data_IF_825462789425
#
_entry.id   IF_825462789425
#
_cell.length_a   1.000
_cell.length_b   1.000
_cell.length_c   1.000
_cell.angle_alpha   90.00
_cell.angle_beta   90.00
_cell.angle_gamma   90.00
#
_symmetry.space_group_name_H-M   'P 1'
#
loop_
_entity.id
_entity.type
_entity.pdbx_description
1 polymer ?
#
# COMPACT_ATOMS: atom_id res chain seq x y z
N UNK A 1 -0.24 -0.41 24.65
CA UNK A 1 0.61 -0.79 23.89
C UNK A 1 0.77 0.46 22.44
N UNK A 2 1.87 1.12 22.42
CA UNK A 2 2.21 2.39 21.23
C UNK A 2 1.96 1.60 20.16
N UNK A 3 1.53 2.29 18.86
CA UNK A 3 2.03 1.79 18.04
C UNK A 3 2.52 2.94 17.00
N UNK A 4 3.33 2.47 15.94
CA UNK A 4 4.47 3.22 15.18
C UNK A 4 4.34 2.69 13.92
N UNK A 5 3.42 3.82 13.05
CA UNK A 5 3.55 3.69 11.62
C UNK A 5 4.66 3.84 11.30
N UNK A 6 5.59 2.74 10.77
CA UNK A 6 6.39 3.04 9.52
C UNK A 6 6.58 3.44 7.80
N UNK A 7 6.10 4.84 7.84
CA UNK A 7 5.17 5.18 6.49
C UNK A 7 5.02 5.92 6.65
N UNK A 8 5.69 7.11 5.26
CA UNK A 8 5.66 8.38 5.32
C UNK A 8 4.39 8.75 4.24
N UNK A 9 3.05 7.63 4.17
CA UNK A 9 2.14 7.52 3.30
C UNK A 9 0.79 8.35 4.09
N UNK A 10 0.70 9.50 3.50
CA UNK A 10 -0.69 10.32 4.72
C UNK A 10 -1.83 9.39 4.28
N UNK A 11 -1.83 8.68 3.60
CA UNK A 11 -3.65 7.49 3.29
C UNK A 11 -3.15 6.58 3.97
N UNK A 12 -2.40 5.87 4.50
CA UNK A 12 -2.08 5.14 5.69
C UNK A 12 -2.48 5.14 6.79
N UNK A 13 -1.85 6.69 6.85
CA UNK A 13 -1.80 7.61 8.57
C UNK A 13 -3.50 8.14 8.70
N UNK A 14 -4.47 8.08 7.13
CA UNK A 14 -5.58 8.48 7.30
C UNK A 14 -6.60 7.64 7.80
N UNK A 15 -6.49 6.06 6.92
CA UNK A 15 -7.04 5.10 6.95
C UNK A 15 -6.94 4.61 9.05
N UNK A 16 -5.97 5.04 9.35
CA UNK A 16 -5.66 4.41 10.86
C UNK A 16 -6.53 5.37 11.46
N UNK A 17 -6.58 6.54 11.13
CA UNK A 17 -6.98 8.11 11.89
C UNK A 17 -8.25 8.09 12.05
N UNK A 18 -8.83 7.47 10.39
CA UNK A 18 -10.14 7.70 10.38
C UNK A 18 -11.14 6.16 10.75
N UNK A 19 -10.52 5.22 11.72
CA UNK A 19 -10.30 3.94 12.56
C UNK A 19 -10.41 4.33 13.65
N UNK A 20 -9.91 5.52 14.49
CA UNK A 20 -9.54 5.96 15.80
C UNK A 20 -8.44 5.43 15.91
N UNK A 21 -7.58 4.55 15.27
CA UNK A 21 -6.67 3.87 15.86
C UNK A 21 -5.39 4.65 16.42
N UNK A 22 -4.74 5.10 17.68
CA UNK A 22 -3.38 5.77 18.07
C UNK A 22 -2.53 5.69 17.70
N UNK A 23 -1.71 6.30 17.06
CA UNK A 23 -0.27 5.90 16.32
C UNK A 23 0.51 7.00 16.28
N UNK A 24 1.57 7.04 16.16
CA UNK A 24 2.63 7.95 15.49
C UNK A 24 3.05 7.27 14.46
N UNK A 25 3.76 8.44 13.76
CA UNK A 25 4.72 8.70 12.49
C UNK A 25 6.46 8.29 12.92
N UNK A 26 6.95 7.29 12.38
CA UNK A 26 8.52 7.11 12.13
C UNK A 26 8.59 6.78 10.67
N UNK A 27 9.07 7.22 9.99
CA UNK A 27 8.95 7.31 8.29
C UNK A 27 10.46 6.66 8.33
N UNK A 28 10.34 5.59 7.37
CA UNK A 28 11.65 4.73 6.92
C UNK A 28 12.07 4.90 5.53
N UNK A 29 13.07 4.80 5.02
CA UNK A 29 13.77 4.92 3.65
C UNK A 29 14.66 3.47 3.61
N UNK A 30 14.01 2.98 2.41
CA UNK A 30 14.67 1.41 2.24
C UNK A 30 14.66 1.52 0.92
N UNK A 31 15.74 0.85 -0.06
CA UNK A 31 15.59 0.23 -1.75
C UNK A 31 14.42 -0.41 -1.99
N UNK A 32 13.85 0.65 -2.59
CA UNK A 32 12.28 -0.42 -2.74
C UNK A 32 12.89 -1.22 -4.20
N UNK A 33 13.67 -1.34 -5.02
CA UNK A 33 13.86 -1.78 -5.99
C UNK A 33 13.38 -3.37 -6.18
N UNK A 34 12.67 -3.61 -7.25
CA UNK A 34 12.40 -5.39 -6.89
C UNK A 34 13.84 -6.30 -7.51
N UNK A 35 13.82 -7.51 -6.65
CA UNK A 35 14.78 -7.90 -7.34
C UNK A 35 14.39 -8.86 -8.57
N UNK A 36 15.14 -9.57 -9.77
CA UNK A 36 15.36 -10.22 -10.58
C UNK A 36 14.01 -10.93 -10.28
N UNK A 37 12.86 -11.48 -11.35
CA UNK A 37 12.36 -12.59 -10.86
C UNK A 37 10.99 -12.51 -9.73
N UNK A 38 11.43 -11.27 -9.05
CA UNK A 38 10.59 -10.86 -7.45
C UNK A 38 9.43 -11.26 -7.67
N UNK A 39 8.11 -11.94 -6.96
CA UNK A 39 6.69 -11.35 -7.53
C UNK A 39 6.07 -10.09 -6.71
N UNK A 40 5.30 -9.57 -6.95
CA UNK A 40 4.61 -8.74 -6.21
C UNK A 40 4.19 -9.25 -4.76
N UNK A 41 3.83 -9.95 -4.15
CA UNK A 41 3.37 -10.65 -3.33
C UNK A 41 4.93 -10.86 -2.22
N UNK A 42 6.23 -11.20 -3.15
CA UNK A 42 7.37 -11.26 -2.52
C UNK A 42 7.99 -10.13 -2.36
N UNK A 43 7.67 -9.10 -3.54
CA UNK A 43 8.10 -7.84 -3.13
C UNK A 43 7.80 -6.81 -1.57
N UNK A 44 6.31 -6.82 -1.84
CA UNK A 44 5.74 -5.86 -0.77
C UNK A 44 6.03 -6.80 0.45
N UNK A 45 6.37 -7.75 0.80
CA UNK A 45 6.13 -8.26 2.09
C UNK A 45 7.63 -8.07 2.25
N UNK A 46 8.81 -8.02 1.56
CA UNK A 46 10.38 -8.00 1.94
C UNK A 46 10.32 -6.70 2.16
N UNK A 47 9.16 -5.72 1.53
CA UNK A 47 9.76 -4.45 1.48
C UNK A 47 8.95 -3.41 2.79
N UNK A 48 7.56 -4.18 3.22
CA UNK A 48 6.86 -4.29 4.81
C UNK A 48 8.01 -4.65 5.57
N UNK A 49 8.69 -5.70 5.53
CA UNK A 49 9.61 -6.43 7.17
C UNK A 49 10.79 -5.25 7.10
N UNK A 50 11.41 -4.70 5.47
CA UNK A 50 12.82 -3.71 5.96
C UNK A 50 12.04 -2.74 6.51
N UNK A 51 10.96 -2.08 5.91
CA UNK A 51 10.84 -0.63 6.52
C UNK A 51 10.27 -1.36 8.00
N UNK A 52 10.26 -2.30 8.95
CA UNK A 52 9.51 -2.44 9.95
C UNK A 52 11.09 -2.62 10.87
N UNK A 53 11.86 -3.30 10.39
CA UNK A 53 13.13 -3.33 10.90
C UNK A 53 13.92 -2.35 11.21
N UNK A 54 13.37 -1.01 10.01
CA UNK A 54 14.43 -0.24 10.40
C UNK A 54 13.71 0.91 11.20
N UNK A 55 12.62 0.85 11.55
CA UNK A 55 12.02 1.63 12.79
C UNK A 55 12.20 0.79 13.98
N UNK A 56 11.69 -0.17 13.64
CA UNK A 56 12.02 -1.04 15.38
C UNK A 56 13.24 -0.77 15.89
N UNK A 57 14.09 -1.02 15.30
CA UNK A 57 16.16 -0.89 15.37
C UNK A 57 16.02 0.97 16.44
N UNK A 58 15.32 1.66 16.20
CA UNK A 58 15.05 3.16 16.45
C UNK A 58 13.95 3.53 17.74
N UNK A 59 13.00 2.48 17.47
CA UNK A 59 12.22 2.64 18.51
C UNK A 59 12.45 2.72 20.09
N UNK A 60 11.53 2.89 20.78
CA UNK A 60 12.02 2.78 22.35
C UNK A 60 11.11 2.69 23.16
N UNK A 61 11.49 1.62 24.19
CA UNK A 61 9.97 1.11 25.21
C UNK A 61 9.31 0.47 23.99
N UNK A 62 7.85 -0.25 25.04
CA UNK A 62 7.35 -1.28 24.09
C UNK A 62 6.35 -0.41 23.29
N UNK A 63 6.44 -0.94 22.19
CA UNK A 63 5.23 -0.54 21.00
C UNK A 63 5.05 -1.59 20.07
N UNK A 64 4.67 -1.31 19.11
CA UNK A 64 4.55 -2.28 18.12
C UNK A 64 4.27 -1.63 16.52
N UNK A 65 5.17 -1.50 15.62
CA UNK A 65 5.90 -1.14 14.61
C UNK A 65 5.05 -1.83 13.31
N UNK A 66 4.21 -1.06 12.81
CA UNK A 66 3.34 -1.24 11.81
C UNK A 66 3.97 -0.34 10.19
N UNK A 67 4.60 -1.35 9.11
CA UNK A 67 4.95 -1.21 8.24
C UNK A 67 4.20 -1.76 6.94
N UNK A 68 4.10 -1.05 5.94
CA UNK A 68 3.12 -1.65 4.70
C UNK A 68 3.87 -1.06 3.37
N UNK A 69 3.88 -1.86 2.10
CA UNK A 69 4.29 -1.65 0.58
C UNK A 69 2.81 -2.22 0.04
N UNK A 70 3.04 -1.52 -0.98
CA UNK A 70 1.67 -1.76 -2.22
C UNK A 70 1.97 -1.25 -3.57
N UNK A 71 1.92 -2.63 -4.18
CA UNK A 71 2.27 -3.19 -5.64
C UNK A 71 0.63 -2.50 -6.27
N UNK A 72 1.04 -2.47 -7.69
CA UNK A 72 0.04 -2.86 -9.16
C UNK A 72 0.35 -3.79 -9.74
N UNK A 73 -0.06 -5.01 -10.03
CA UNK A 73 -0.07 -6.20 -10.88
C UNK A 73 -0.64 -6.17 -11.85
N UNK A 74 -0.18 -6.54 -13.25
CA UNK A 74 -1.10 -6.93 -14.26
C UNK A 74 -0.19 -8.14 -15.50
N UNK A 75 -0.82 -9.27 -15.36
CA UNK A 75 -0.12 -10.21 -16.39
C UNK A 75 1.38 -10.49 -15.49
N UNK A 76 1.65 -10.36 -13.91
CA UNK A 76 2.68 -10.89 -13.88
C UNK A 76 3.71 -9.10 -13.93
N UNK A 77 3.44 -8.48 -14.66
CA UNK A 77 4.19 -6.58 -14.51
C UNK A 77 4.03 -6.13 -13.51
N UNK A 78 4.93 -5.69 -12.73
CA UNK A 78 4.55 -4.95 -11.23
C UNK A 78 4.60 -3.33 -12.36
N UNK A 79 3.44 -2.46 -11.54
CA UNK A 79 3.60 -1.45 -11.77
C UNK A 79 3.84 -0.40 -10.45
N UNK A 80 5.13 -0.18 -10.52
CA UNK A 80 5.62 0.92 -9.55
C UNK A 80 5.28 2.50 -9.98
N UNK A 81 5.64 3.62 -8.66
CA UNK A 81 5.31 4.58 -9.07
C UNK A 81 5.73 5.21 -10.27
N UNK A 82 5.20 5.91 -11.44
CA UNK A 82 5.49 6.61 -12.33
C UNK A 82 6.80 7.09 -12.57
N UNK A 83 7.35 7.26 -13.41
CA UNK A 83 8.75 7.84 -13.60
C UNK A 83 8.85 9.25 -14.28
N UNK A 84 7.42 9.42 -15.43
CA UNK A 84 7.08 10.47 -15.92
C UNK A 84 5.46 10.12 -16.37
N UNK A 85 5.72 12.18 -16.92
CA UNK A 85 3.96 11.94 -17.09
C UNK A 85 3.62 10.73 -18.52
N UNK A 86 5.05 10.84 -19.27
CA UNK A 86 4.64 9.62 -19.89
C UNK A 86 4.27 8.35 -19.66
N UNK A 87 5.07 7.55 -18.85
CA UNK A 87 4.99 6.54 -18.02
C UNK A 87 3.59 6.60 -17.21
N UNK A 88 3.42 7.35 -16.70
CA UNK A 88 1.84 7.21 -15.76
C UNK A 88 0.56 7.17 -17.43
N UNK A 89 0.92 7.95 -17.90
CA UNK A 89 -0.36 7.73 -19.91
C UNK A 89 0.20 6.10 -19.53
N UNK A 90 1.29 5.49 -20.30
CA UNK A 90 1.86 4.21 -20.33
C UNK A 90 0.61 3.00 -19.67
N UNK A 91 1.18 3.38 -18.39
CA UNK A 91 0.72 2.64 -17.14
C UNK A 91 -0.92 2.66 -17.03
N UNK A 92 -1.62 3.74 -17.37
CA UNK A 92 -3.43 3.77 -17.41
C UNK A 92 -3.86 3.30 -18.77
N UNK A 93 -3.00 3.15 -19.73
CA UNK A 93 -3.42 2.60 -21.39
C UNK A 93 -3.40 0.88 -20.96
N UNK A 94 -2.47 0.83 -20.26
CA UNK A 94 -2.10 -0.89 -20.07
C UNK A 94 -3.35 -1.19 -18.82
N UNK A 95 -3.34 -0.79 -18.01
CA UNK A 95 -4.91 -0.85 -17.19
C UNK A 95 -6.38 -0.45 -17.51
N UNK A 96 -6.40 -0.06 -18.76
CA UNK A 96 -7.57 0.75 -19.11
C UNK A 96 -8.32 -0.64 -19.83
N UNK A 97 -9.57 -0.66 -19.15
CA UNK A 97 -10.19 -1.83 -19.52
C UNK A 97 -10.36 -3.60 -18.95
N UNK A 98 -9.13 -3.55 -18.19
CA UNK A 98 -9.09 -4.62 -17.61
C UNK A 98 -8.83 -4.53 -16.13
N UNK A 99 -8.81 -6.23 -15.73
CA UNK A 99 -8.52 -6.43 -14.53
C UNK A 99 -7.59 -6.50 -13.95
N UNK A 100 -6.74 -5.79 -12.75
CA UNK A 100 -5.81 -5.90 -12.29
C UNK A 100 -5.89 -6.70 -10.51
N UNK A 101 -4.60 -6.42 -10.27
CA UNK A 101 -4.42 -7.04 -8.86
C UNK A 101 -3.72 -5.81 -8.30
N UNK A 102 -4.05 -5.23 -6.89
CA UNK A 102 -3.41 -4.43 -5.84
C UNK A 102 -3.14 -5.23 -4.63
N UNK A 103 -1.39 -5.41 -4.83
CA UNK A 103 -1.13 -6.46 -3.38
C UNK A 103 -0.29 -5.15 -2.26
N UNK A 104 -1.09 -5.80 -1.02
CA UNK A 104 -0.41 -4.65 0.07
C UNK A 104 0.56 -5.84 1.25
N UNK A 105 1.54 -5.78 1.03
CA UNK A 105 2.67 -6.22 2.15
C UNK A 105 2.17 -5.72 3.29
N UNK A 106 1.88 -6.55 4.97
CA UNK A 106 2.03 -5.57 5.89
C UNK A 106 2.86 -6.37 6.94
N UNK A 107 3.92 -5.63 7.65
CA UNK A 107 4.75 -6.45 8.82
C UNK A 107 4.28 -5.87 9.90
N UNK A 108 4.12 -6.31 10.94
CA UNK A 108 3.99 -6.13 12.40
C UNK A 108 5.18 -6.60 12.94
N UNK A 109 6.09 -5.42 13.95
CA UNK A 109 6.93 -6.27 15.05
C UNK A 109 6.63 -5.49 16.59
N UNK A 110 6.29 -6.69 17.23
CA UNK A 110 6.34 -6.07 18.43
C UNK A 110 7.37 -5.92 19.68
N UNK A 111 7.20 -5.16 20.11
CA UNK A 111 8.75 -5.00 20.75
C UNK A 111 8.21 -4.76 22.70
N UNK A 112 9.29 -5.23 23.27
CA UNK A 112 10.75 -5.51 23.19
C UNK A 112 11.55 -7.17 22.32
N UNK A 113 10.58 -7.69 22.29
CA UNK A 113 10.71 -9.27 21.95
C UNK A 113 11.17 -9.73 20.67
N UNK A 114 10.48 -8.75 19.63
CA UNK A 114 10.79 -9.27 18.37
C UNK A 114 9.68 -9.82 18.05
N UNK A 115 8.75 -10.07 18.05
CA UNK A 115 7.42 -11.02 17.72
C UNK A 115 6.58 -10.67 16.69
N UNK A 116 7.15 -11.37 15.52
CA UNK A 116 6.50 -10.39 13.90
C UNK A 116 5.06 -11.32 13.51
N UNK A 117 4.62 -10.74 12.86
CA UNK A 117 3.48 -10.96 11.86
C UNK A 117 3.65 -10.28 10.56
N UNK A 118 3.74 -10.70 9.45
CA UNK A 118 3.98 -10.85 8.04
C UNK A 118 2.78 -11.39 7.44
N UNK A 119 2.02 -10.34 6.31
CA UNK A 119 0.76 -11.16 5.80
C UNK A 119 1.14 -9.93 4.19
N UNK A 120 0.59 -10.71 3.32
CA UNK A 120 0.21 -9.89 2.40
C UNK A 120 -2.03 -9.74 1.67
N UNK A 121 -1.82 -8.79 1.19
CA UNK A 121 -3.39 -8.74 0.82
C UNK A 121 -3.35 -8.59 -0.61
N UNK A 122 -4.64 -9.20 -0.92
CA UNK A 122 -5.12 -8.99 -2.56
C UNK A 122 -6.01 -8.45 -2.81
N UNK A 123 -6.22 -6.92 -4.07
CA UNK A 123 -7.30 -6.70 -4.32
C UNK A 123 -7.66 -6.88 -5.64
N UNK A 124 -8.58 -7.80 -6.22
CA UNK A 124 -8.95 -7.37 -7.91
C UNK A 124 -9.75 -5.58 -8.05
N UNK A 125 -8.83 -5.42 -9.01
CA UNK A 125 -9.35 -3.67 -9.06
C UNK A 125 -9.59 -3.85 -11.09
N UNK A 126 -11.30 -3.52 -11.29
CA UNK A 126 -11.42 -3.74 -12.92
C UNK A 126 -11.82 -2.21 -12.97
N UNK A 127 -11.14 -1.73 -13.92
CA UNK A 127 -11.34 -0.45 -14.57
C UNK A 127 -12.09 -0.36 -15.96
N UNK A 128 -12.80 0.67 -16.01
CA UNK A 128 -13.62 1.00 -17.16
C UNK A 128 -12.60 0.93 -18.41
N UNK A 129 -13.26 0.76 -19.57
CA UNK A 129 -12.21 1.29 -20.66
C UNK A 129 -12.15 2.72 -20.74
N UNK A 130 -10.59 3.45 -20.53
CA UNK A 130 -10.20 4.72 -20.72
C UNK A 130 -10.38 5.46 -22.49
N UNK A 131 -11.12 6.12 -22.49
CA UNK A 131 -10.62 7.36 -23.62
C UNK A 131 -9.27 7.72 -23.34
N UNK A 132 -8.40 8.31 -24.58
CA UNK A 132 -7.64 8.75 -24.56
C UNK A 132 -7.46 10.53 -24.24
N UNK A 133 -9.07 11.06 -24.20
CA UNK A 133 -9.07 12.59 -23.75
C UNK A 133 -9.44 12.10 -21.88
N UNK A 134 -9.71 11.23 -21.46
CA UNK A 134 -10.01 10.81 -20.22
C UNK A 134 -8.41 10.42 -19.46
N UNK A 135 -7.58 9.76 -20.03
CA UNK A 135 -6.28 9.37 -19.87
C UNK A 135 -5.57 11.04 -19.53
N UNK A 136 -5.60 11.83 -20.32
CA UNK A 136 -4.98 13.29 -20.30
C UNK A 136 -5.65 14.42 -19.74
N UNK A 137 -6.81 14.04 -19.52
CA UNK A 137 -7.44 14.67 -18.43
C UNK A 137 -7.10 14.57 -16.99
N UNK A 138 -7.15 13.13 -16.76
CA UNK A 138 -6.45 12.42 -15.47
C UNK A 138 -5.22 12.90 -14.95
N UNK A 139 -3.97 13.06 -16.03
CA UNK A 139 -2.86 13.25 -15.65
C UNK A 139 -2.45 14.74 -16.15
N UNK A 140 -3.36 15.62 -16.20
CA UNK A 140 -3.56 16.77 -15.81
C UNK A 140 -4.00 17.49 -14.78
N UNK A 141 -4.50 16.46 -13.49
CA UNK A 141 -4.79 16.60 -12.25
C UNK A 141 -3.39 16.80 -11.70
N UNK A 142 -2.20 16.06 -11.92
CA UNK A 142 -1.12 15.66 -11.14
C UNK A 142 -1.47 14.77 -10.17
N UNK A 143 -2.22 13.63 -10.16
CA UNK A 143 -2.92 12.77 -8.90
C UNK A 143 -2.16 11.58 -9.27
N UNK A 144 -1.86 11.38 -10.44
CA UNK A 144 -0.99 10.07 -10.79
C UNK A 144 0.29 9.75 -10.22
N UNK A 145 0.94 10.64 -10.27
CA UNK A 145 2.70 11.02 -9.90
C UNK A 145 3.23 10.00 -9.16
N UNK A 146 3.05 10.18 -7.98
CA UNK A 146 2.98 9.08 -6.70
C UNK A 146 2.48 8.51 -6.46
N UNK A 147 1.66 7.22 -7.30
CA UNK A 147 0.93 6.07 -6.91
C UNK A 147 1.32 4.57 -7.78
N UNK A 148 1.33 3.63 -7.05
CA UNK A 148 1.82 2.59 -7.78
C UNK A 148 1.03 2.71 -9.19
N UNK A 149 1.07 1.90 -10.08
CA UNK A 149 0.30 2.08 -11.45
C UNK A 149 -0.76 3.43 -11.84
N UNK A 150 0.14 4.84 -11.24
CA UNK A 150 -0.75 5.80 -11.59
C UNK A 150 -1.94 6.12 -11.41
N UNK A 151 -2.77 5.65 -10.44
CA UNK A 151 -3.95 6.01 -9.99
C UNK A 151 -4.25 6.05 -8.27
N UNK A 152 -5.13 6.58 -7.89
CA UNK A 152 -5.88 6.42 -6.63
C UNK A 152 -7.28 5.96 -6.64
N UNK A 153 -7.77 5.31 -6.05
CA UNK A 153 -9.51 4.98 -5.53
C UNK A 153 -9.95 5.98 -5.18
N UNK A 154 -9.60 6.19 -3.96
CA UNK A 154 -9.99 7.72 -3.14
C UNK A 154 -9.89 8.82 -4.10
N UNK A 155 -9.59 9.16 -5.43
CA UNK A 155 -9.17 10.19 -5.69
C UNK A 155 -9.99 10.06 -7.10
N UNK A 156 -9.88 11.08 -7.71
CA UNK A 156 -10.52 11.09 -9.45
C UNK A 156 -10.44 9.81 -10.00
N UNK A 157 -9.51 8.66 -10.36
CA UNK A 157 -9.95 7.64 -10.91
C UNK A 157 -10.77 6.55 -10.34
N UNK A 158 -11.10 6.91 -8.69
CA UNK A 158 -12.40 6.07 -8.67
C UNK A 158 -13.72 6.10 -9.68
N UNK A 159 -13.96 6.97 -10.62
CA UNK A 159 -14.85 6.94 -11.49
C UNK A 159 -14.57 5.95 -12.58
N UNK A 160 -13.36 5.35 -12.88
CA UNK A 160 -12.75 4.68 -13.87
C UNK A 160 -12.86 3.14 -13.37
N UNK A 161 -13.55 3.07 -11.97
CA UNK A 161 -13.62 1.65 -11.18
C UNK A 161 -14.62 1.27 -11.11
N UNK A 162 -15.37 0.38 -11.88
CA UNK A 162 -16.80 0.06 -11.53
C UNK A 162 -16.88 -1.26 -10.65
N UNK A 163 -15.97 -2.12 -10.22
CA UNK A 163 -16.03 -2.37 -9.47
C UNK A 163 -14.66 -3.21 -8.78
N UNK A 164 -14.20 -3.81 -7.90
CA UNK A 164 -13.19 -4.48 -6.86
C UNK A 164 -13.70 -5.57 -6.34
N UNK A 165 -13.04 -6.33 -6.00
CA UNK A 165 -12.89 -8.08 -5.55
C UNK A 165 -12.11 -8.03 -4.60
N UNK A 166 -12.47 -7.94 -3.14
CA UNK A 166 -11.28 -8.01 -2.32
C UNK A 166 -11.76 -6.38 -1.35
N UNK A 167 -10.48 -6.59 -0.74
CA UNK A 167 -10.61 -5.30 0.60
C UNK A 167 -10.31 -3.71 -0.17
N UNK A 168 -11.10 -3.16 -0.25
CA UNK A 168 -10.88 -1.27 -0.46
C UNK A 168 -9.79 -0.98 -0.01
N UNK A 169 -9.46 -0.93 1.45
CA UNK A 169 -8.80 -0.29 2.44
C UNK A 169 -6.96 -1.34 1.81
N UNK A 170 -7.06 -2.23 1.08
CA UNK A 170 -5.97 -2.82 0.46
C UNK A 170 -5.34 -1.86 -0.29
N UNK A 171 -6.17 -1.48 -1.68
CA UNK A 171 -6.20 -0.92 -2.53
C UNK A 171 -5.78 0.75 -1.96
N UNK A 172 -6.36 1.17 -1.15
CA UNK A 172 -5.78 2.30 -0.67
C UNK A 172 -4.14 2.33 0.10
N UNK A 173 -4.01 0.99 0.26
CA UNK A 173 -2.76 0.32 0.91
C UNK A 173 -2.28 0.47 2.51
N UNK A 174 -3.70 -0.03 2.84
CA UNK A 174 -3.41 -0.79 4.50
C UNK A 174 -4.55 -1.38 4.67
N UNK A 175 -4.16 -2.74 4.36
CA UNK A 175 -5.97 -3.92 4.71
C UNK A 175 -6.22 -3.88 6.37
N UNK A 176 -7.23 -2.72 6.75
CA UNK A 176 -7.54 -2.21 7.86
C UNK A 176 -8.04 -3.79 8.86
N UNK A 177 -8.71 -3.86 8.20
CA UNK A 177 -9.35 -5.48 8.72
C UNK A 177 -8.48 -6.51 9.44
N UNK A 178 -7.55 -7.08 8.26
CA UNK A 178 -6.83 -7.92 8.67
C UNK A 178 -5.29 -7.31 9.52
N UNK A 179 -5.59 -5.85 9.55
CA UNK A 179 -4.46 -5.34 10.49
C UNK A 179 -5.37 -5.62 12.11
N UNK A 180 -5.92 -4.70 12.23
CA UNK A 180 -6.74 -5.10 13.30
C UNK A 180 -6.94 -6.63 14.04
N UNK A 181 -7.00 -7.64 13.29
CA UNK A 181 -6.57 -8.62 13.46
C UNK A 181 -5.38 -9.55 13.89
N UNK A 182 -4.40 -8.59 13.69
CA UNK A 182 -3.05 -9.14 13.53
C UNK A 182 -2.41 -8.28 14.75
N UNK A 183 -2.83 -6.76 14.68
CA UNK A 183 -2.31 -6.34 16.18
C UNK A 183 -2.98 -6.67 17.83
N UNK A 184 -4.81 -7.69 16.90
CA UNK A 184 -4.86 -8.26 18.65
C UNK A 184 -4.34 -9.28 19.02
N UNK A 185 -4.11 -10.28 17.99
CA UNK A 185 -3.00 -11.03 18.10
C UNK A 185 -1.23 -11.06 18.53
N UNK A 186 -1.18 -9.99 18.13
CA UNK A 186 0.04 -9.47 19.18
C UNK A 186 -0.07 -8.80 20.55
N UNK A 187 -1.41 -8.90 21.08
CA UNK A 187 -1.85 -8.29 22.51
C UNK A 187 -2.44 -6.53 22.02
N UNK A 188 -2.28 -6.35 21.40
CA UNK A 188 -2.77 -4.38 21.23
C UNK A 188 -4.37 -4.90 21.68
N UNK A 189 -4.67 -4.03 22.45
CA UNK A 189 -6.11 -3.64 22.63
C UNK A 189 -6.02 -1.72 22.66
N UNK A 190 -7.32 -1.72 22.36
CA UNK A 190 -7.95 -0.29 21.97
C UNK A 190 -7.63 0.97 23.97
N UNK A 191 -7.54 0.06 25.14
CA UNK A 191 -7.69 0.51 25.88
C UNK A 191 -6.21 0.95 27.11
#
# INVERSE_FOLDING_TARGET
MKLILASASVRRAEILRDAEIPFTVLSSAVDETPYPGESAHDLVQRLAVAKAELVAARAVGPAIVIAADTEVTLEGHIFGKPKSSDDARHMLERLSGRTHAVVTGVALIRLPDAERIVFAETTLVQFAALSHEEIIRYLASGEPHDKAGAYAIQGRAGRFIPRIEGCHFNVVGLPLARLQHALTELGWSED
#
